data_IF_104796498129
#
_entry.id   IF_104796498129
#
_cell.length_a   1.000
_cell.length_b   1.000
_cell.length_c   1.000
_cell.angle_alpha   90.00
_cell.angle_beta   90.00
_cell.angle_gamma   90.00
#
_symmetry.space_group_name_H-M   'P 1'
#
loop_
_entity.id
_entity.type
_entity.pdbx_description
1 polymer ?
#
# COMPACT_ATOMS: atom_id res chain seq x y z
N UNK A 1 3.35 -4.89 -8.71
CA UNK A 1 2.97 -4.60 -7.05
C UNK A 1 2.67 -3.40 -6.97
N UNK A 2 3.27 -2.45 -7.42
CA UNK A 2 2.93 -1.07 -6.80
C UNK A 2 2.05 -0.33 -7.69
N UNK A 3 2.35 -0.40 -9.15
CA UNK A 3 1.28 -0.17 -10.34
C UNK A 3 0.03 -0.47 -10.62
N UNK A 4 -0.08 -1.43 -9.91
CA UNK A 4 -0.93 -2.80 -9.91
C UNK A 4 -1.92 -1.62 -8.73
N UNK A 5 -1.59 -2.01 -7.78
CA UNK A 5 -1.88 -1.45 -6.61
C UNK A 5 -2.53 -0.03 -6.32
N UNK A 6 -1.93 1.04 -6.93
CA UNK A 6 -2.15 2.29 -7.45
C UNK A 6 -4.04 2.14 -8.37
N UNK A 7 -3.72 1.67 -9.12
CA UNK A 7 -5.19 1.15 -9.92
C UNK A 7 -6.27 0.68 -9.01
N UNK A 8 -6.09 0.01 -8.24
CA UNK A 8 -6.54 -0.88 -7.12
C UNK A 8 -7.07 0.35 -6.47
N UNK A 9 -6.23 1.19 -5.95
CA UNK A 9 -6.41 2.43 -5.11
C UNK A 9 -7.35 3.57 -5.56
N UNK A 10 -7.92 3.44 -6.78
CA UNK A 10 -8.59 4.39 -7.34
C UNK A 10 -10.06 3.27 -7.58
N UNK A 11 -10.19 2.46 -7.38
CA UNK A 11 -10.99 1.79 -7.51
C UNK A 11 -11.54 0.92 -8.82
N UNK A 12 -10.58 0.74 -9.77
CA UNK A 12 -10.47 0.30 -11.03
C UNK A 12 -9.94 -1.45 -10.99
N UNK A 13 -10.08 -1.84 -12.10
CA UNK A 13 -9.43 -3.46 -12.65
C UNK A 13 -7.88 -3.31 -13.43
N UNK A 14 -6.63 -3.84 -12.59
CA UNK A 14 -6.07 -3.74 -14.20
C UNK A 14 -6.16 -4.15 -15.04
N UNK A 15 -5.70 -3.90 -16.33
CA UNK A 15 -5.87 -4.29 -17.67
C UNK A 15 -4.51 -4.79 -18.32
N UNK A 16 -3.95 -4.12 -18.17
CA UNK A 16 -2.42 -3.74 -19.43
C UNK A 16 -2.09 -2.84 -18.70
N UNK A 17 -0.66 -3.33 -19.05
CA UNK A 17 0.80 -2.33 -19.08
C UNK A 17 1.41 -2.43 -20.15
N UNK A 18 2.34 -1.20 -20.35
CA UNK A 18 3.40 -0.99 -20.75
C UNK A 18 4.71 -0.71 -20.11
N UNK A 19 5.89 -1.07 -20.16
CA UNK A 19 7.54 -1.25 -19.93
C UNK A 19 8.37 -0.79 -20.45
N UNK A 20 8.55 0.31 -20.07
CA UNK A 20 10.05 1.19 -20.27
C UNK A 20 11.11 0.46 -19.37
N UNK A 21 12.25 0.03 -20.62
CA UNK A 21 13.71 -0.55 -19.88
C UNK A 21 14.65 0.67 -20.54
N UNK A 22 15.63 0.93 -19.59
CA UNK A 22 16.91 1.24 -19.81
C UNK A 22 18.21 0.27 -18.85
N UNK A 23 18.81 -0.34 -19.98
CA UNK A 23 19.73 -1.73 -19.40
C UNK A 23 20.95 -0.78 -19.84
N UNK A 24 21.98 -1.24 -18.76
CA UNK A 24 23.43 -1.29 -18.75
C UNK A 24 23.50 -2.30 -19.97
N UNK A 25 25.41 -1.99 -20.32
CA UNK A 25 25.80 -3.15 -20.75
C UNK A 25 26.26 -4.32 -20.79
N UNK A 26 26.37 -4.64 -19.40
CA UNK A 26 26.44 -5.92 -19.02
C UNK A 26 25.64 -6.46 -18.22
N UNK A 27 24.29 -5.64 -18.52
CA UNK A 27 22.59 -6.45 -18.21
C UNK A 27 22.82 -7.73 -18.97
N UNK A 28 22.58 -8.94 -17.93
CA UNK A 28 22.60 -10.14 -18.74
C UNK A 28 20.91 -10.38 -19.52
N UNK A 29 20.62 -11.13 -20.55
CA UNK A 29 19.76 -12.00 -20.93
C UNK A 29 18.81 -12.45 -19.61
N UNK A 30 19.60 -13.19 -19.39
CA UNK A 30 19.10 -14.30 -18.14
C UNK A 30 18.32 -13.04 -16.80
N UNK A 31 19.10 -12.11 -16.78
CA UNK A 31 17.64 -11.28 -16.00
C UNK A 31 17.04 -10.85 -16.39
N UNK A 32 16.72 -10.31 -17.65
CA UNK A 32 15.52 -9.86 -18.44
C UNK A 32 14.41 -10.55 -18.58
N UNK A 33 14.91 -11.87 -18.70
CA UNK A 33 14.00 -13.28 -18.69
C UNK A 33 13.17 -13.15 -17.90
N UNK A 34 14.38 -13.62 -16.27
CA UNK A 34 14.04 -13.35 -15.04
C UNK A 34 12.99 -12.11 -14.57
N UNK A 35 13.10 -11.07 -15.23
CA UNK A 35 12.05 -9.89 -14.86
C UNK A 35 11.11 -10.17 -15.74
N UNK A 36 11.22 -10.29 -16.83
CA UNK A 36 9.56 -10.98 -17.96
C UNK A 36 8.54 -12.21 -17.08
N UNK A 37 9.96 -12.80 -16.98
CA UNK A 37 8.51 -13.82 -15.78
C UNK A 37 7.99 -13.69 -14.64
N UNK A 38 9.03 -12.44 -14.09
CA UNK A 38 8.20 -11.97 -12.65
C UNK A 38 7.12 -11.16 -13.03
N UNK A 39 7.05 -10.53 -14.22
CA UNK A 39 5.95 -9.15 -14.52
C UNK A 39 4.94 -9.83 -14.82
N UNK A 40 5.40 -11.35 -15.58
CA UNK A 40 3.92 -11.92 -16.34
C UNK A 40 3.53 -12.64 -15.28
N UNK A 41 3.97 -13.25 -14.27
CA UNK A 41 3.17 -13.72 -13.00
C UNK A 41 2.71 -12.93 -12.31
N UNK A 42 2.86 -11.72 -11.88
CA UNK A 42 2.19 -10.86 -11.25
C UNK A 42 0.48 -10.17 -12.18
N UNK A 43 0.96 -9.85 -13.63
CA UNK A 43 -0.18 -9.77 -14.32
C UNK A 43 -1.39 -11.01 -14.06
N UNK A 44 -0.86 -12.40 -14.61
CA UNK A 44 -1.44 -12.88 -14.46
C UNK A 44 -2.42 -13.79 -12.78
N UNK A 45 -2.43 -12.90 -11.62
CA UNK A 45 -2.80 -12.89 -10.69
C UNK A 45 -3.86 -11.89 -10.88
N UNK A 46 -3.74 -10.58 -11.53
CA UNK A 46 -4.83 -9.81 -11.77
C UNK A 46 -5.29 -9.67 -13.38
N UNK A 47 -5.20 -10.52 -13.88
CA UNK A 47 -5.76 -11.09 -15.29
C UNK A 47 -5.42 -9.77 -16.63
N UNK A 48 -4.33 -9.11 -15.60
CA UNK A 48 -3.55 -8.01 -16.63
C UNK A 48 -2.97 -8.88 -17.98
N UNK A 49 -2.49 -7.89 -18.91
CA UNK A 49 -1.70 -8.37 -20.10
C UNK A 49 -0.26 -6.90 -19.98
N UNK A 50 0.80 -7.37 -20.66
CA UNK A 50 2.17 -6.38 -20.98
C UNK A 50 1.68 -6.33 -22.20
N UNK A 51 1.22 -5.40 -22.83
CA UNK A 51 1.10 -4.68 -24.58
C UNK A 51 1.60 -4.49 -25.02
N UNK A 52 3.06 -3.96 -24.55
CA UNK A 52 3.87 -3.65 -25.14
C UNK A 52 5.14 -2.83 -24.29
N UNK A 53 6.26 -1.92 -24.51
CA UNK A 53 7.47 -1.35 -24.00
C UNK A 53 8.69 -0.71 -24.78
N UNK A 54 9.44 -0.10 -24.70
CA UNK A 54 10.33 -0.01 -25.47
C UNK A 54 11.80 -0.54 -24.44
N UNK A 55 12.76 -1.08 -25.10
CA UNK A 55 14.35 -1.00 -24.10
C UNK A 55 15.38 -0.33 -24.78
N UNK A 56 16.04 0.31 -24.27
CA UNK A 56 17.38 0.92 -24.74
C UNK A 56 18.03 0.64 -23.91
N UNK A 57 19.06 1.21 -24.29
CA UNK A 57 20.98 1.24 -23.91
C UNK A 57 20.88 2.37 -22.64
N UNK A 58 21.47 2.48 -21.99
CA UNK A 58 22.18 3.32 -20.61
C UNK A 58 22.93 3.07 -19.78
N UNK A 59 23.35 4.00 -19.07
CA UNK A 59 24.51 3.94 -18.28
C UNK A 59 23.76 2.89 -16.74
N UNK A 60 22.53 3.33 -16.34
CA UNK A 60 22.03 3.26 -15.47
C UNK A 60 20.33 2.02 -15.62
N UNK A 61 20.39 0.76 -14.47
CA UNK A 61 19.08 0.69 -14.57
C UNK A 61 17.70 1.01 -14.42
N UNK A 62 17.10 1.60 -15.63
CA UNK A 62 15.56 2.20 -15.02
C UNK A 62 14.32 1.11 -15.41
N UNK A 63 13.12 1.17 -14.53
CA UNK A 63 12.51 0.23 -15.02
C UNK A 63 11.21 1.43 -14.74
N UNK A 64 10.20 1.73 -16.00
CA UNK A 64 9.22 2.64 -15.81
C UNK A 64 8.12 1.77 -16.59
N UNK A 65 7.01 1.40 -15.48
CA UNK A 65 5.72 0.78 -15.65
C UNK A 65 4.52 1.92 -15.93
N UNK A 66 3.73 1.70 -16.94
CA UNK A 66 2.63 2.23 -16.89
C UNK A 66 1.56 1.16 -17.07
N UNK A 67 0.42 1.29 -15.74
CA UNK A 67 -0.49 0.40 -15.63
C UNK A 67 -1.95 1.26 -16.40
N UNK A 68 -2.60 0.60 -17.00
CA UNK A 68 -4.09 0.87 -17.15
C UNK A 68 -4.95 0.02 -16.75
N UNK A 69 -6.00 0.45 -16.44
CA UNK A 69 -7.41 -0.27 -15.57
C UNK A 69 -8.92 0.38 -16.16
N UNK A 70 -9.28 -0.54 -15.93
CA UNK A 70 -11.21 -0.24 -15.97
C UNK A 70 -11.75 -0.06 -14.73
N UNK A 71 -12.40 1.01 -14.99
CA UNK A 71 -13.10 1.04 -14.05
C UNK A 71 -14.91 0.43 -13.82
N UNK A 72 -14.90 -0.22 -14.90
CA UNK A 72 -16.57 -0.60 -15.44
C UNK A 72 -17.19 0.24 -15.12
N UNK A 73 -17.06 1.63 -16.28
CA UNK A 73 -18.18 2.00 -15.48
C UNK A 73 -18.61 3.34 -14.67
N UNK A 74 -17.69 2.72 -13.67
CA UNK A 74 -18.01 4.28 -11.99
C UNK A 74 -17.14 4.77 -12.58
N UNK A 75 -17.33 5.74 -11.58
CA UNK A 75 -16.25 7.28 -11.09
C UNK A 75 -15.17 6.84 -10.07
N UNK A 76 -13.65 7.31 -10.84
CA UNK A 76 -12.76 6.78 -9.97
C UNK A 76 -12.92 7.22 -8.22
N UNK A 77 -12.06 6.51 -7.38
CA UNK A 77 -12.31 7.18 -6.04
C UNK A 77 -10.97 7.34 -5.57
N UNK A 78 -10.94 9.17 -5.02
CA UNK A 78 -10.01 9.68 -4.94
C UNK A 78 -9.55 9.97 -3.67
N UNK A 79 -8.44 10.66 -3.29
CA UNK A 79 -8.04 10.74 -1.85
C UNK A 79 -8.75 11.89 -1.80
N UNK A 80 -9.31 12.78 -2.33
CA UNK A 80 -9.84 13.79 -1.68
C UNK A 80 -11.57 13.85 -2.27
N UNK A 81 -11.74 12.90 -1.06
CA UNK A 81 -13.44 12.67 -0.84
C UNK A 81 -13.63 12.43 0.45
N UNK A 82 -13.20 12.26 1.11
CA UNK A 82 -13.30 11.90 3.12
C UNK A 82 -14.15 12.98 3.55
N UNK A 83 -14.94 12.55 4.65
CA UNK A 83 -15.89 13.40 4.99
C UNK A 83 -15.71 13.17 6.64
N UNK A 84 -15.78 14.59 7.18
CA UNK A 84 -16.19 14.13 8.87
C UNK A 84 -16.98 13.30 9.70
N UNK A 85 -16.95 12.44 9.63
CA UNK A 85 -17.92 11.31 10.40
C UNK A 85 -17.57 10.09 9.43
N UNK A 86 -16.76 9.80 8.84
CA UNK A 86 -16.31 8.66 7.85
C UNK A 86 -15.63 7.74 8.85
N UNK A 87 -15.74 6.21 8.62
CA UNK A 87 -15.28 4.98 9.34
C UNK A 87 -14.16 5.12 8.45
N UNK A 88 -12.86 5.29 8.96
CA UNK A 88 -11.17 4.63 8.02
C UNK A 88 -11.23 3.20 8.20
N UNK A 89 -11.08 2.56 7.52
CA UNK A 89 -10.90 0.82 7.51
C UNK A 89 -9.53 1.07 6.21
N UNK A 90 -8.77 -0.62 6.67
CA UNK A 90 -8.23 -1.17 6.21
C UNK A 90 -8.37 -2.91 5.43
N UNK A 91 -8.03 -2.82 4.22
CA UNK A 91 -7.74 -4.06 3.67
C UNK A 91 -6.35 -4.65 3.20
N UNK A 92 -6.07 -6.04 3.83
CA UNK A 92 -4.42 -6.39 3.36
C UNK A 92 -3.86 -6.32 4.82
N UNK A 93 -1.93 -6.51 4.33
CA UNK A 93 -1.59 -6.42 5.86
C UNK A 93 -0.49 -5.29 5.78
N UNK A 94 -0.65 -5.03 7.20
CA UNK A 94 0.53 -4.02 7.39
C UNK A 94 1.95 -4.39 8.74
N UNK A 95 2.88 -3.96 8.27
CA UNK A 95 4.17 -4.02 8.85
C UNK A 95 4.90 -5.01 8.63
N UNK A 96 4.22 -6.16 7.57
CA UNK A 96 5.24 -6.93 7.14
C UNK A 96 6.39 -7.36 6.35
N UNK A 97 5.84 -5.93 5.51
CA UNK A 97 7.48 -5.65 4.50
C UNK A 97 8.33 -5.11 5.86
N UNK A 98 8.18 -4.10 6.39
CA UNK A 98 9.09 -3.57 6.85
C UNK A 98 9.51 -4.33 8.55
N UNK A 99 8.82 -5.41 8.90
CA UNK A 99 9.27 -6.36 9.67
C UNK A 99 10.02 -7.34 8.88
N UNK A 100 10.08 -7.94 7.47
CA UNK A 100 11.10 -8.28 6.96
C UNK A 100 12.42 -7.70 6.45
N UNK A 101 12.29 -6.41 6.26
CA UNK A 101 13.59 -5.10 5.99
C UNK A 101 14.27 -5.52 7.33
N UNK A 102 13.65 -5.20 8.18
CA UNK A 102 14.24 -5.17 10.02
C UNK A 102 15.27 -6.50 9.83
N UNK A 103 14.72 -7.36 9.81
CA UNK A 103 15.23 -9.15 9.98
C UNK A 103 16.90 -9.10 9.26
N UNK A 104 16.77 -8.54 7.72
CA UNK A 104 17.76 -8.67 6.82
C UNK A 104 18.40 -7.68 7.01
N UNK A 105 18.20 -6.54 7.43
CA UNK A 105 18.82 -5.51 8.23
C UNK A 105 19.78 -5.88 9.30
N UNK A 106 19.54 -6.97 9.98
CA UNK A 106 20.07 -7.87 11.44
C UNK A 106 20.86 -8.77 10.47
N UNK A 107 21.22 -9.28 9.55
CA UNK A 107 21.54 -10.37 9.08
C UNK A 107 20.84 -11.80 9.70
N UNK A 108 19.78 -11.90 9.89
CA UNK A 108 18.61 -12.75 9.89
C UNK A 108 18.62 -13.01 8.35
N UNK A 109 17.78 -14.51 8.04
CA UNK A 109 16.69 -14.45 7.14
C UNK A 109 15.63 -15.52 7.38
N UNK A 110 15.21 -15.49 8.41
CA UNK A 110 13.75 -15.97 9.11
C UNK A 110 13.52 -14.96 10.18
N UNK A 111 12.48 -15.01 10.27
CA UNK A 111 10.86 -16.11 9.49
C UNK A 111 10.79 -15.70 8.09
N UNK A 112 10.59 -17.02 6.94
CA UNK A 112 10.91 -16.90 5.90
C UNK A 112 9.36 -15.90 5.36
N UNK A 113 8.73 -15.66 6.21
CA UNK A 113 7.13 -15.50 5.41
C UNK A 113 7.28 -13.77 5.87
N UNK A 114 7.86 -13.44 6.83
CA UNK A 114 8.46 -11.96 6.84
C UNK A 114 9.20 -11.49 5.55
N UNK A 115 10.20 -11.92 5.47
CA UNK A 115 11.35 -12.00 4.25
C UNK A 115 10.95 -11.55 3.19
N UNK A 116 9.38 -12.57 2.98
CA UNK A 116 9.23 -12.79 1.55
C UNK A 116 8.44 -11.78 1.59
N UNK A 117 7.49 -11.44 2.36
CA UNK A 117 6.85 -10.20 2.34
C UNK A 117 7.38 -8.59 1.96
N UNK A 118 8.05 -8.62 2.44
CA UNK A 118 9.68 -7.52 2.27
C UNK A 118 9.97 -7.78 0.80
N UNK A 119 10.11 -8.96 -0.03
CA UNK A 119 10.77 -9.22 -1.53
C UNK A 119 9.12 -8.95 -2.43
N UNK A 120 7.64 -9.75 -2.27
CA UNK A 120 6.99 -9.49 -2.91
C UNK A 120 6.02 -9.40 -1.85
N UNK A 121 5.41 -8.08 -2.02
CA UNK A 121 4.38 -7.64 -0.99
C UNK A 121 2.54 -8.39 -2.00
N UNK A 122 2.42 -8.57 -1.27
CA UNK A 122 0.63 -9.59 -1.42
C UNK A 122 -0.41 -8.64 -1.53
N UNK A 123 -0.86 -7.55 -2.10
CA UNK A 123 -1.69 -6.44 -2.14
C UNK A 123 -3.06 -6.85 -2.32
N UNK A 124 -4.41 -6.86 -1.90
CA UNK A 124 -5.84 -7.23 -2.26
C UNK A 124 -5.85 -6.47 -2.63
N UNK A 125 -5.86 -6.70 -4.40
CA UNK A 125 -6.04 -5.97 -5.46
C UNK A 125 -7.36 -6.29 -5.94
N UNK A 126 -8.38 -6.97 -5.24
CA UNK A 126 -9.90 -6.36 -5.29
C UNK A 126 -10.80 -6.10 -5.00
N UNK A 127 -9.69 -5.45 -3.75
CA UNK A 127 -10.13 -4.80 -2.57
C UNK A 127 -10.75 -3.09 -2.89
N UNK A 128 -10.24 -2.90 -3.87
CA UNK A 128 -10.48 -1.30 -4.28
C UNK A 128 -11.82 -1.45 -5.20
N UNK A 129 -12.24 -2.64 -6.08
CA UNK A 129 -13.46 -2.37 -7.20
C UNK A 129 -14.72 -2.91 -5.89
N UNK A 130 -14.34 -3.38 -4.86
CA UNK A 130 -15.32 -3.98 -3.79
C UNK A 130 -15.57 -2.51 -2.94
N UNK A 131 -14.10 -1.49 -2.62
CA UNK A 131 -14.29 -0.53 -1.57
C UNK A 131 -15.33 0.42 -2.08
N UNK A 132 -14.83 0.69 -3.83
CA UNK A 132 -15.79 1.36 -4.71
C UNK A 132 -17.07 0.98 -5.25
N UNK A 133 -17.83 0.10 -5.14
CA UNK A 133 -19.34 -0.64 -4.93
C UNK A 133 -19.66 -0.31 -3.86
N UNK A 134 -18.84 -0.56 -2.84
CA UNK A 134 -19.44 -0.50 -1.35
C UNK A 134 -19.57 1.66 -0.73
N UNK A 135 -19.13 2.24 -1.76
CA UNK A 135 -19.04 3.33 -2.09
C UNK A 135 -18.20 4.30 -1.12
N UNK A 136 -16.94 3.53 -0.70
CA UNK A 136 -15.78 4.55 -0.69
C UNK A 136 -15.51 5.93 -0.56
N UNK A 137 -15.39 6.80 -0.06
CA UNK A 137 -15.17 8.10 -0.33
C UNK A 137 -14.13 9.20 -0.84
N UNK A 138 -12.67 8.03 0.36
CA UNK A 138 -11.77 8.64 -0.20
C UNK A 138 -11.05 7.19 -0.25
N UNK A 139 -9.44 6.81 -1.10
CA UNK A 139 -8.44 5.62 -1.11
C UNK A 139 -7.36 6.10 -1.03
N UNK A 140 -6.68 5.36 -1.00
CA UNK A 140 -4.89 5.20 -1.16
C UNK A 140 -4.02 3.48 -0.78
N UNK A 141 -3.48 3.53 -1.90
CA UNK A 141 -2.55 1.87 -1.26
C UNK A 141 -1.52 2.44 -0.34
N UNK A 142 -1.34 1.64 0.39
CA UNK A 142 0.32 2.00 1.49
C UNK A 142 1.84 1.69 1.64
N UNK A 143 2.24 2.57 0.71
CA UNK A 143 3.37 2.30 0.53
C UNK A 143 4.45 3.22 0.51
N UNK A 144 4.15 4.24 1.81
CA UNK A 144 5.35 4.81 2.85
C UNK A 144 5.04 4.56 4.19
N UNK A 145 3.60 4.15 4.22
CA UNK A 145 3.40 3.59 5.49
C UNK A 145 2.27 4.47 6.23
N UNK A 146 1.26 3.52 6.59
CA UNK A 146 -0.27 3.77 7.18
C UNK A 146 -0.53 5.27 7.63
N UNK A 147 0.15 5.97 8.53
CA UNK A 147 0.04 7.31 8.68
C UNK A 147 0.28 8.17 7.42
N UNK A 148 1.38 8.12 7.26
CA UNK A 148 1.92 9.06 6.25
C UNK A 148 0.62 8.89 4.63
N UNK A 149 0.75 7.88 4.44
CA UNK A 149 -0.18 7.59 3.26
C UNK A 149 -1.81 7.98 3.73
N UNK A 150 -1.93 7.85 5.22
CA UNK A 150 -3.61 8.30 5.52
C UNK A 150 -3.22 10.00 5.78
N UNK A 151 -2.31 10.79 5.72
CA UNK A 151 -1.91 11.78 5.79
C UNK A 151 -2.33 12.55 4.29
N UNK A 152 -1.89 11.74 3.13
CA UNK A 152 -2.30 11.94 1.91
C UNK A 152 -4.22 12.93 1.59
N UNK A 153 -4.72 11.61 2.14
CA UNK A 153 -6.18 11.64 2.42
C UNK A 153 -6.50 12.79 2.78
N UNK A 154 -5.87 12.93 4.41
CA UNK A 154 -6.18 13.88 5.16
C UNK A 154 -5.81 15.21 4.61
N UNK A 155 -4.74 15.35 4.63
CA UNK A 155 -4.77 16.50 3.19
C UNK A 155 -5.44 16.87 2.36
N UNK A 156 -6.00 16.19 1.45
CA UNK A 156 -6.50 16.23 0.10
C UNK A 156 -8.14 16.52 0.71
N UNK A 157 -8.91 15.92 1.14
CA UNK A 157 -10.08 16.53 1.35
C UNK A 157 -10.09 17.67 2.59
N UNK A 158 -8.83 17.85 3.37
CA UNK A 158 -9.13 19.18 4.19
C UNK A 158 -10.01 18.46 5.71
N UNK A 159 -9.52 17.47 6.01
CA UNK A 159 -9.99 16.54 7.13
C UNK A 159 -9.19 15.90 7.69
N UNK A 160 -9.33 15.72 9.71
CA UNK A 160 -8.45 14.87 9.96
C UNK A 160 -9.24 13.83 10.19
N UNK A 161 -7.64 12.77 10.49
CA UNK A 161 -7.76 11.27 10.73
C UNK A 161 -7.84 10.82 12.22
N UNK A 162 -7.95 10.21 13.42
CA UNK A 162 -8.09 9.57 14.15
C UNK A 162 -7.68 8.02 14.38
N UNK A 163 -6.66 7.41 14.30
CA UNK A 163 -6.68 5.72 14.38
C UNK A 163 -6.56 5.13 15.87
N UNK A 164 -7.32 3.96 15.83
CA UNK A 164 -7.48 3.68 17.26
C UNK A 164 -6.93 2.15 17.69
N UNK A 165 -5.53 2.49 18.29
CA UNK A 165 -4.38 1.38 18.61
C UNK A 165 -4.83 0.03 18.42
N UNK A 166 -5.92 -0.11 19.79
CA UNK A 166 -6.47 -1.59 19.89
C UNK A 166 -7.24 -2.06 18.85
N UNK A 167 -7.57 -1.55 17.75
CA UNK A 167 -8.42 -1.98 16.70
C UNK A 167 -7.26 -2.37 15.99
N UNK A 168 -6.17 -2.27 15.80
CA UNK A 168 -5.16 -3.32 14.94
C UNK A 168 -4.60 -4.53 15.74
N UNK A 169 -5.31 -5.58 15.00
CA UNK A 169 -4.68 -7.10 15.13
C UNK A 169 -3.78 -7.28 14.59
N UNK A 170 -1.91 -7.75 15.63
CA UNK A 170 -0.79 -7.66 15.71
C UNK A 170 -0.46 -9.28 15.00
N UNK A 171 -0.66 -9.76 14.61
CA UNK A 171 0.03 -11.19 13.77
C UNK A 171 0.85 -12.05 14.63
N UNK A 172 1.09 -12.77 15.04
CA UNK A 172 1.97 -13.47 15.95
C UNK A 172 3.50 -13.17 15.54
N UNK A 173 3.31 -13.92 13.74
CA UNK A 173 5.19 -13.50 13.25
C UNK A 173 5.18 -12.26 13.19
N UNK A 174 4.69 -11.11 13.21
CA UNK A 174 5.31 -9.58 13.55
C UNK A 174 5.64 -9.67 15.18
N UNK A 175 4.73 -10.20 16.37
CA UNK A 175 4.84 -9.84 17.63
C UNK A 175 6.02 -10.77 17.59
N UNK A 176 6.00 -11.76 17.12
CA UNK A 176 7.30 -12.88 17.92
C UNK A 176 8.60 -12.05 17.28
N UNK A 177 8.58 -11.54 15.58
CA UNK A 177 10.17 -11.11 15.36
C UNK A 177 10.00 -9.42 16.26
N UNK A 178 9.42 -8.83 16.44
CA UNK A 178 9.20 -7.49 17.24
C UNK A 178 9.71 -7.60 18.44
N UNK A 179 9.18 -8.73 18.96
CA UNK A 179 9.90 -9.03 20.57
C UNK A 179 11.65 -9.12 20.54
N UNK A 180 11.63 -10.41 19.58
CA UNK A 180 13.05 -10.64 19.05
C UNK A 180 14.25 -9.76 19.06
N UNK A 181 13.55 -9.02 18.19
CA UNK A 181 14.34 -7.41 17.70
C UNK A 181 14.44 -5.98 18.46
N UNK A 182 13.65 -6.48 19.71
CA UNK A 182 13.01 -5.05 20.69
C UNK A 182 13.04 -3.91 20.10
N UNK A 183 11.59 -3.89 19.28
CA UNK A 183 10.89 -3.35 18.84
C UNK A 183 9.15 -3.54 19.06
N UNK A 184 8.29 -2.35 18.95
CA UNK A 184 7.00 -2.23 18.91
C UNK A 184 6.60 -2.68 17.97
N UNK A 185 5.59 -3.38 17.84
CA UNK A 185 5.11 -4.29 16.60
C UNK A 185 4.35 -3.48 15.52
N UNK A 186 3.26 -2.34 16.39
CA UNK A 186 2.66 -1.34 16.11
C UNK A 186 3.21 -0.14 15.30
N UNK A 187 4.74 -0.16 15.75
CA UNK A 187 5.57 0.99 14.86
C UNK A 187 5.63 0.59 13.32
N UNK A 188 5.51 -0.63 13.29
CA UNK A 188 6.13 -1.39 11.87
C UNK A 188 4.24 -1.37 11.13
N UNK A 189 3.09 -1.72 11.94
CA UNK A 189 2.02 -1.65 11.15
C UNK A 189 1.65 -0.09 10.91
N UNK A 190 2.00 1.06 11.94
CA UNK A 190 2.03 2.18 10.94
C UNK A 190 2.34 2.52 10.58
N UNK A 191 4.18 2.73 10.60
CA UNK A 191 4.97 3.58 9.65
C UNK A 191 5.72 2.79 8.64
N UNK A 192 5.38 1.12 8.79
CA UNK A 192 6.16 0.23 7.54
C UNK A 192 5.30 0.41 6.41
N UNK A 193 6.18 0.68 5.25
CA UNK A 193 5.74 0.94 3.98
C UNK A 193 6.04 -0.48 3.17
N UNK A 194 5.42 -0.62 1.85
CA UNK A 194 5.66 -1.73 0.71
C UNK A 194 4.78 -2.98 1.05
N UNK A 195 3.66 -2.92 1.84
CA UNK A 195 2.78 -3.51 1.97
C UNK A 195 1.58 -3.53 0.77
N UNK A 196 1.47 -2.32 0.55
CA UNK A 196 0.44 -1.93 -0.45
C UNK A 196 -0.80 -2.62 -0.44
N UNK A 197 -1.02 -2.44 0.86
CA UNK A 197 -2.39 -2.72 1.67
C UNK A 197 -3.65 -1.52 0.85
N UNK A 198 -4.54 -1.59 1.26
CA UNK A 198 -5.44 -0.55 0.89
C UNK A 198 -6.33 0.04 2.12
N UNK A 199 -6.14 1.57 2.64
CA UNK A 199 -6.69 2.18 3.31
C UNK A 199 -8.01 2.72 2.45
N UNK A 200 -9.03 3.22 3.28
CA UNK A 200 -10.20 3.49 2.64
C UNK A 200 -11.17 4.22 3.53
N UNK A 201 -11.89 5.26 3.29
CA UNK A 201 -12.75 5.98 3.98
C UNK A 201 -14.46 5.70 3.51
N UNK A 202 -15.08 5.29 4.53
CA UNK A 202 -16.41 5.19 3.90
C UNK A 202 -17.79 5.69 5.13
N UNK A 203 -18.92 6.17 4.08
CA UNK A 203 -19.88 6.74 5.24
C UNK A 203 -20.12 5.83 6.62
N UNK A 204 -20.85 6.70 7.93
CA UNK A 204 -20.97 5.81 9.05
C UNK A 204 -22.38 4.88 8.79
N UNK A 205 -22.26 4.13 9.40
CA UNK A 205 -23.54 3.08 9.34
C UNK A 205 -23.70 2.05 8.18
N UNK A 206 -22.75 1.85 7.50
CA UNK A 206 -22.28 1.07 6.45
C UNK A 206 -21.69 -0.06 6.51
N UNK A 207 -22.41 -1.02 6.61
CA UNK A 207 -21.20 -2.18 6.28
C UNK A 207 -20.29 -2.58 5.34
N UNK A 208 -19.03 -2.57 6.30
CA UNK A 208 -17.87 -3.07 5.36
C UNK A 208 -17.75 -3.64 4.61
N UNK A 209 -17.26 -3.35 2.92
CA UNK A 209 -16.93 -5.13 2.93
C UNK A 209 -15.92 -5.61 3.12
N UNK A 210 -16.03 -7.05 2.92
CA UNK A 210 -15.23 -8.29 3.00
C UNK A 210 -13.75 -8.21 3.01
N UNK A 211 -13.05 -8.41 4.17
CA UNK A 211 -11.48 -7.89 4.41
C UNK A 211 -11.07 -6.53 4.73
N UNK A 212 -11.93 -5.47 4.92
CA UNK A 212 -11.97 -4.89 5.19
C UNK A 212 -12.14 -4.37 6.81
N UNK A 213 -11.39 -3.71 7.75
CA UNK A 213 -11.63 -3.68 9.40
C UNK A 213 -11.48 -2.36 9.47
N UNK A 214 -12.32 -1.65 10.28
CA UNK A 214 -12.48 -0.73 11.03
C UNK A 214 -10.81 -0.53 11.76
N UNK A 215 -10.47 0.79 11.61
CA UNK A 215 -8.82 0.92 12.65
C UNK A 215 -8.87 2.88 12.74
N UNK A 216 -10.50 3.27 12.51
CA UNK A 216 -10.43 4.58 12.67
C UNK A 216 -11.48 5.81 12.34
N UNK A 217 -11.58 7.08 12.59
CA UNK A 217 -12.46 7.75 12.36
C UNK A 217 -12.21 9.10 11.36
N UNK A 218 -12.65 9.37 10.30
CA UNK A 218 -12.21 11.04 9.97
C UNK A 218 -13.07 11.88 10.69
N UNK A 219 -12.83 13.14 10.77
CA UNK A 219 -13.09 14.39 11.89
C UNK A 219 -12.77 15.56 11.17
N UNK A 220 -13.43 16.77 11.81
CA UNK A 220 -13.37 18.13 11.32
C UNK A 220 -11.65 18.36 11.40
N UNK A 221 -11.07 19.18 11.00
CA UNK A 221 -10.10 19.21 10.57
C UNK A 221 -9.49 20.39 12.08
N UNK A 222 -8.22 19.70 12.63
CA UNK A 222 -7.78 20.50 13.79
C UNK A 222 -7.26 21.82 13.25
N UNK A 223 -5.99 22.48 13.90
CA UNK A 223 -5.55 24.00 13.14
C UNK A 223 -5.05 23.46 11.22
N UNK A 224 -5.02 22.45 11.38
CA UNK A 224 -4.51 21.53 10.04
C UNK A 224 -4.60 20.07 9.76
N UNK A 225 -5.26 19.90 8.53
CA UNK A 225 -5.08 18.23 8.64
C UNK A 225 -4.13 17.61 8.90
N UNK A 226 -4.62 16.36 9.75
CA UNK A 226 -3.47 15.33 10.25
C UNK A 226 -4.14 14.34 10.76
N UNK A 227 -3.03 13.06 10.98
CA UNK A 227 -3.53 12.13 11.32
C UNK A 227 -2.95 11.89 12.80
N UNK A 228 -3.78 11.33 13.65
CA UNK A 228 -3.77 11.39 15.31
C UNK A 228 -3.36 9.59 15.19
N UNK A 229 -3.10 9.54 16.21
CA UNK A 229 -2.98 7.89 16.70
C UNK A 229 -3.72 7.85 18.07
N UNK A 230 -4.51 7.46 19.02
CA UNK A 230 -5.33 7.62 20.03
C UNK A 230 -5.53 9.35 20.76
N UNK A 231 -6.08 9.93 19.75
CA UNK A 231 -5.77 11.23 19.69
C UNK A 231 -4.36 12.02 20.00
N UNK A 232 -3.53 11.37 20.05
CA UNK A 232 -2.25 12.16 20.15
C UNK A 232 -1.38 12.28 18.71
N UNK A 233 -0.82 13.02 18.38
CA UNK A 233 0.50 13.32 16.73
C UNK A 233 1.71 12.40 17.46
N UNK A 234 1.79 11.74 16.49
CA UNK A 234 2.76 10.56 16.29
C UNK A 234 4.16 11.00 15.46
N UNK A 235 5.08 11.84 15.64
CA UNK A 235 5.70 12.54 15.08
C UNK A 235 6.91 11.46 14.55
N UNK A 236 7.18 10.57 14.97
CA UNK A 236 7.84 9.35 15.39
C UNK A 236 7.66 7.85 14.14
N UNK A 237 6.37 8.23 13.71
CA UNK A 237 5.34 7.76 12.85
C UNK A 237 5.33 8.57 11.48
N UNK A 238 6.45 8.85 11.15
CA UNK A 238 6.51 9.62 9.60
C UNK A 238 6.48 8.86 8.23
N UNK A 239 7.00 7.43 8.40
CA UNK A 239 6.89 6.81 7.00
C UNK A 239 8.25 6.89 6.30
N UNK A 240 8.00 6.86 5.31
CA UNK A 240 9.38 6.73 3.92
C UNK A 240 9.64 7.81 3.57
N UNK A 241 10.36 8.76 3.08
CA UNK A 241 10.08 10.39 2.41
C UNK A 241 11.67 9.85 1.66
N UNK A 242 11.46 10.32 0.57
CA UNK A 242 12.42 9.75 -0.86
C UNK A 242 12.95 11.22 -0.90
N UNK A 243 13.04 12.49 -0.11
CA UNK A 243 13.71 13.08 -0.44
C UNK A 243 14.39 13.87 1.02
N UNK A 244 14.52 12.99 1.84
CA UNK A 244 15.41 12.82 3.18
C UNK A 244 16.47 12.26 3.32
#
# INVERSE_FOLDING_TARGET
>A
VANISDINAMGAVATSLVVGMVLPTDTTVGWVLEFADGLAAECDVVGAAVIGGDLSGGEQLVLSATVLGDLEGRSPIRRSGARAGDVVAVCGRLGWAQAGVSILRRGFKAPRVLVNAHRSANPPYDAGPRAAAAGATAMIDTSDGLVADLGHIARASGVSIVLESDRFEIAEELASAASALNVDPLTWVLAGGEDHSLAATFPPGQDLPEGFIEIGTVTEPLASPVVLVDGHMRPDLQGYDHFR
#
